data_IF_239819396226
#
_entry.id   IF_239819396226
#
_cell.length_a   1.000
_cell.length_b   1.000
_cell.length_c   1.000
_cell.angle_alpha   90.00
_cell.angle_beta   90.00
_cell.angle_gamma   90.00
#
_symmetry.space_group_name_H-M   'P 1'
#
loop_
_entity.id
_entity.type
_entity.pdbx_description
1 polymer ?
#
# COMPACT_ATOMS: atom_id res chain seq x y z
N UNK A 1 46.41 12.82 2.89
CA UNK A 1 45.94 12.30 1.54
C UNK A 1 47.15 12.31 0.59
N UNK A 2 47.02 11.35 -0.08
CA UNK A 2 48.45 11.58 -1.31
C UNK A 2 47.31 11.68 -2.88
N UNK A 3 48.72 11.51 -3.63
CA UNK A 3 48.05 11.46 -5.23
C UNK A 3 48.21 9.78 -5.57
N UNK A 4 47.84 9.76 -6.64
CA UNK A 4 47.15 8.01 -7.19
C UNK A 4 48.13 7.86 -8.28
N UNK A 5 49.31 6.75 -8.12
CA UNK A 5 50.13 6.56 -9.42
C UNK A 5 49.60 6.50 -11.01
N UNK A 6 50.56 7.66 -11.80
CA UNK A 6 49.55 7.43 -13.30
C UNK A 6 49.67 6.46 -13.82
N UNK A 7 50.63 4.99 -13.32
CA UNK A 7 50.44 4.18 -14.66
C UNK A 7 49.34 3.39 -14.22
N UNK A 8 48.92 3.08 -12.77
CA UNK A 8 47.44 2.37 -12.60
C UNK A 8 46.44 2.09 -13.22
N UNK A 9 45.56 1.03 -13.14
CA UNK A 9 44.48 1.50 -13.92
C UNK A 9 43.47 1.92 -13.14
N UNK A 10 42.52 3.26 -13.66
CA UNK A 10 41.77 3.99 -13.56
C UNK A 10 40.53 4.04 -12.16
N UNK A 11 40.58 4.12 -10.80
CA UNK A 11 39.75 4.16 -10.18
C UNK A 11 38.45 4.20 -10.39
N UNK A 12 38.20 4.87 -11.66
CA UNK A 12 36.56 4.93 -12.08
C UNK A 12 36.15 3.90 -12.35
N UNK A 13 36.89 2.10 -12.88
CA UNK A 13 36.46 1.28 -13.29
C UNK A 13 36.31 1.42 -14.97
N UNK A 14 37.03 2.48 -15.83
CA UNK A 14 36.94 2.60 -17.26
C UNK A 14 37.87 1.56 -18.13
N UNK A 15 39.03 0.89 -17.04
CA UNK A 15 39.82 -0.31 -17.83
C UNK A 15 40.88 0.96 -18.43
N UNK A 16 40.65 2.24 -18.49
CA UNK A 16 41.90 3.07 -19.10
C UNK A 16 43.14 3.25 -17.80
N UNK A 17 44.09 3.61 -18.20
CA UNK A 17 45.58 3.88 -17.38
C UNK A 17 44.95 5.49 -16.40
N UNK A 18 45.23 5.91 -15.12
CA UNK A 18 44.83 6.27 -14.53
C UNK A 18 45.07 8.17 -15.18
N UNK A 19 46.42 8.26 -15.54
CA UNK A 19 46.88 9.54 -16.62
C UNK A 19 46.39 10.06 -17.98
N UNK A 20 45.55 8.68 -18.51
CA UNK A 20 44.76 9.12 -19.71
C UNK A 20 43.80 8.84 -19.61
N UNK A 21 43.08 9.27 -18.14
CA UNK A 21 41.11 9.04 -17.76
C UNK A 21 40.98 10.06 -16.94
N UNK A 22 41.05 10.11 -15.78
CA UNK A 22 40.70 10.72 -14.51
C UNK A 22 41.61 12.30 -13.71
N UNK A 23 43.48 11.94 -14.49
CA UNK A 23 44.34 12.64 -13.57
C UNK A 23 44.18 13.66 -14.17
N UNK A 24 44.31 14.03 -14.79
CA UNK A 24 43.69 16.04 -15.13
C UNK A 24 42.33 16.10 -14.49
N UNK A 25 41.26 15.37 -14.24
CA UNK A 25 40.65 16.27 -13.46
C UNK A 25 40.51 16.41 -11.91
N UNK A 26 41.96 15.17 -11.38
CA UNK A 26 41.94 15.82 -9.57
C UNK A 26 40.98 15.31 -8.86
N UNK A 27 40.28 14.38 -9.17
CA UNK A 27 39.26 13.90 -7.94
C UNK A 27 39.44 12.68 -7.17
N UNK A 28 40.46 11.93 -7.56
CA UNK A 28 40.87 11.13 -6.93
C UNK A 28 42.23 11.03 -6.18
N UNK A 29 42.05 10.84 -4.52
CA UNK A 29 43.22 10.76 -3.53
C UNK A 29 43.57 9.36 -3.10
N UNK A 30 44.51 9.32 -2.22
CA UNK A 30 44.42 8.05 -1.11
C UNK A 30 44.44 8.63 -0.26
N UNK A 31 43.65 7.89 0.69
CA UNK A 31 43.67 8.61 2.54
C UNK A 31 45.21 7.76 3.29
N UNK A 32 44.72 8.17 4.48
CA UNK A 32 46.20 7.96 4.88
C UNK A 32 46.28 6.03 5.25
N UNK A 33 45.12 5.59 5.41
CA UNK A 33 45.36 4.33 4.52
C UNK A 33 45.30 3.45 3.90
N UNK A 34 45.93 4.28 2.99
CA UNK A 34 46.12 3.66 1.08
C UNK A 34 44.71 3.89 0.55
N UNK A 35 43.41 3.51 0.86
CA UNK A 35 42.35 3.71 0.11
C UNK A 35 42.22 5.30 -0.82
N UNK A 36 41.44 4.66 -1.95
CA UNK A 36 41.13 5.37 -2.87
C UNK A 36 39.99 5.90 -2.75
N UNK A 37 40.25 7.16 -2.27
CA UNK A 37 38.87 8.26 -1.77
C UNK A 37 38.23 9.55 -3.07
N UNK A 38 37.48 9.90 -2.98
CA UNK A 38 36.98 10.84 -4.44
C UNK A 38 36.96 12.02 -3.26
N UNK A 39 37.47 13.18 -3.75
CA UNK A 39 37.49 14.64 -2.88
C UNK A 39 36.17 15.18 -4.22
N UNK A 40 35.44 15.78 -3.52
CA UNK A 40 34.11 16.87 -3.89
C UNK A 40 34.37 18.24 -3.03
N UNK A 41 34.27 19.34 -4.09
CA UNK A 41 34.53 20.30 -3.47
C UNK A 41 32.85 21.02 -3.43
N UNK A 42 32.29 21.31 -1.92
CA UNK A 42 31.14 21.61 -1.87
C UNK A 42 31.06 23.18 -2.40
N UNK A 43 29.93 23.02 -2.95
CA UNK A 43 29.37 24.57 -3.52
C UNK A 43 29.01 25.39 -2.42
N UNK A 44 29.36 27.21 -1.95
CA UNK A 44 29.04 27.16 -0.78
C UNK A 44 27.21 27.28 -0.33
N UNK A 45 27.08 27.32 -1.23
CA UNK A 45 25.31 27.11 -0.79
C UNK A 45 24.86 25.96 -0.39
N UNK A 46 25.56 24.78 -0.66
CA UNK A 46 25.75 23.00 -0.17
C UNK A 46 26.29 23.48 0.99
N UNK A 47 27.28 24.04 1.71
CA UNK A 47 27.44 24.23 3.07
C UNK A 47 26.78 24.84 3.84
N UNK A 48 26.40 25.91 3.42
CA UNK A 48 25.07 26.51 4.24
C UNK A 48 23.93 25.66 4.69
N UNK A 49 23.76 24.95 3.76
CA UNK A 49 23.00 23.87 3.96
C UNK A 49 22.98 22.62 4.45
N UNK A 50 24.18 22.04 4.75
CA UNK A 50 25.11 21.71 5.82
C UNK A 50 25.50 22.01 6.82
N UNK A 51 25.59 23.37 7.48
CA UNK A 51 25.47 23.66 8.70
C UNK A 51 24.27 24.33 9.41
N UNK A 52 23.44 24.28 8.59
CA UNK A 52 21.58 24.47 8.87
C UNK A 52 21.62 23.20 9.30
N UNK A 53 21.82 22.33 8.77
CA UNK A 53 21.01 20.78 9.02
C UNK A 53 22.18 20.91 10.52
N UNK A 54 23.52 20.74 10.76
CA UNK A 54 23.72 20.37 12.03
C UNK A 54 23.11 21.17 12.81
N UNK A 55 22.59 22.81 13.25
CA UNK A 55 21.88 23.38 14.05
C UNK A 55 20.52 22.59 14.35
N UNK A 56 19.44 22.39 13.37
CA UNK A 56 18.83 21.64 13.46
C UNK A 56 18.60 20.19 14.19
N UNK A 57 19.66 19.43 13.73
CA UNK A 57 20.38 18.29 14.85
C UNK A 57 20.17 18.83 16.27
N UNK A 58 20.97 19.95 16.19
CA UNK A 58 21.58 19.84 17.87
C UNK A 58 20.12 20.90 18.81
N UNK A 59 19.63 21.58 18.20
CA UNK A 59 18.44 21.88 18.50
C UNK A 59 17.05 20.75 18.92
N UNK A 60 17.11 19.81 17.97
CA UNK A 60 16.10 18.39 17.96
C UNK A 60 16.86 17.62 19.42
N UNK A 61 18.33 17.43 19.30
CA UNK A 61 18.50 16.32 20.11
C UNK A 61 19.03 16.53 21.16
N UNK A 62 18.87 18.42 21.65
CA UNK A 62 20.15 18.72 22.25
C UNK A 62 21.47 18.45 22.25
N UNK A 63 22.34 17.95 21.39
CA UNK A 63 23.59 17.90 21.11
C UNK A 63 24.07 17.93 19.65
N UNK A 64 25.54 18.12 19.49
CA UNK A 64 26.04 17.99 18.07
C UNK A 64 26.20 16.49 17.32
N UNK A 65 25.92 16.08 16.14
CA UNK A 65 26.04 14.56 15.78
C UNK A 65 27.53 14.10 16.03
N UNK A 66 27.37 12.93 16.15
CA UNK A 66 28.44 12.33 16.27
C UNK A 66 29.43 11.93 15.10
N UNK A 67 30.46 11.56 14.67
CA UNK A 67 31.33 11.21 13.15
C UNK A 67 30.75 9.93 12.52
N UNK A 68 29.49 8.99 12.86
CA UNK A 68 28.70 7.94 12.08
C UNK A 68 27.59 8.24 11.76
N UNK A 69 26.94 9.41 12.37
CA UNK A 69 25.90 10.24 12.21
C UNK A 69 25.53 10.72 10.96
N UNK A 70 24.02 10.57 10.08
CA UNK A 70 24.16 11.38 8.87
C UNK A 70 24.47 12.56 9.28
N UNK A 71 24.99 13.44 7.84
CA UNK A 71 25.16 14.76 7.45
C UNK A 71 23.44 15.50 7.22
N UNK A 72 22.61 14.54 6.70
CA UNK A 72 22.29 15.25 6.54
C UNK A 72 20.55 14.34 6.89
N UNK A 73 20.52 14.33 8.38
CA UNK A 73 19.39 13.86 9.38
C UNK A 73 18.11 13.48 8.76
N UNK A 74 17.26 14.81 7.81
CA UNK A 74 16.51 14.71 7.25
C UNK A 74 16.25 13.23 6.54
N UNK A 75 17.46 13.11 5.61
CA UNK A 75 16.99 11.99 4.73
C UNK A 75 16.68 10.82 5.93
N UNK A 76 16.78 10.44 7.02
CA UNK A 76 16.14 9.27 8.03
C UNK A 76 14.86 9.01 7.72
N UNK A 77 14.03 10.13 7.28
CA UNK A 77 12.29 10.29 6.91
C UNK A 77 12.21 10.28 5.44
N UNK A 78 12.91 9.71 4.51
CA UNK A 78 12.88 9.81 3.13
C UNK A 78 13.59 8.28 2.46
N UNK A 79 12.58 7.75 1.71
CA UNK A 79 12.88 6.42 1.08
C UNK A 79 14.11 7.50 -0.27
N UNK A 80 14.39 6.17 -0.74
CA UNK A 80 14.95 6.58 -2.21
C UNK A 80 14.02 6.85 -2.86
N UNK A 81 12.74 6.14 -2.67
CA UNK A 81 11.83 6.74 -3.65
C UNK A 81 10.91 7.88 -3.65
N UNK A 82 11.20 7.92 -2.47
CA UNK A 82 10.78 9.79 -1.85
C UNK A 82 11.33 10.83 -2.40
N UNK A 83 12.49 10.11 -2.20
CA UNK A 83 13.16 11.38 -2.63
C UNK A 83 13.71 11.85 -4.29
N UNK A 84 13.00 10.46 -5.40
CA UNK A 84 13.45 10.59 -6.47
C UNK A 84 11.93 10.38 -7.08
N UNK A 85 10.75 10.39 -6.49
CA UNK A 85 9.56 11.32 -6.67
C UNK A 85 9.43 13.14 -6.55
N UNK A 86 10.03 13.69 -5.63
CA UNK A 86 10.15 14.89 -5.01
C UNK A 86 11.07 15.52 -6.12
N UNK A 87 12.19 14.35 -6.46
CA UNK A 87 13.21 15.34 -7.68
C UNK A 87 12.11 15.62 -9.33
N UNK A 88 11.49 14.28 -8.91
CA UNK A 88 10.57 14.47 -10.48
C UNK A 88 9.62 15.51 -10.17
N UNK A 89 9.00 15.88 -9.47
CA UNK A 89 8.18 17.13 -9.13
C UNK A 89 9.17 18.57 -9.19
N UNK A 90 10.20 18.62 -8.74
CA UNK A 90 10.61 19.83 -9.54
C UNK A 90 10.95 19.51 -10.81
N UNK A 91 11.90 18.68 -11.22
CA UNK A 91 12.06 18.55 -12.87
C UNK A 91 10.58 18.81 -13.58
N UNK A 92 9.43 18.34 -13.30
CA UNK A 92 8.20 19.24 -13.81
C UNK A 92 7.94 20.64 -14.01
N UNK A 93 8.37 21.02 -12.36
CA UNK A 93 7.94 22.42 -12.28
C UNK A 93 9.16 22.95 -13.01
N UNK A 94 10.06 23.44 -12.78
CA UNK A 94 11.34 24.48 -13.37
C UNK A 94 11.37 23.32 -14.88
N UNK A 95 10.80 22.83 -15.38
CA UNK A 95 10.90 22.28 -17.04
C UNK A 95 12.48 21.83 -17.32
N UNK A 96 12.22 20.63 -16.92
CA UNK A 96 13.98 20.26 -17.20
C UNK A 96 13.49 19.09 -18.43
N UNK A 97 14.50 18.74 -19.75
CA UNK A 97 13.86 18.17 -20.28
C UNK A 97 13.83 16.47 -20.05
N UNK A 98 12.70 16.00 -20.45
CA UNK A 98 11.83 14.55 -20.06
C UNK A 98 13.89 13.59 -20.33
N UNK A 99 14.26 13.80 -21.15
CA UNK A 99 15.41 12.76 -20.69
C UNK A 99 16.53 12.66 -20.22
N UNK A 100 16.72 13.77 -19.57
CA UNK A 100 17.42 14.22 -18.33
C UNK A 100 16.85 13.92 -16.81
N UNK A 101 15.80 14.23 -16.73
CA UNK A 101 14.52 13.50 -15.87
C UNK A 101 14.82 11.81 -15.71
N UNK A 102 14.90 11.41 -17.27
CA UNK A 102 15.06 9.84 -17.45
C UNK A 102 16.63 9.44 -17.17
N UNK A 103 17.87 10.30 -17.28
CA UNK A 103 18.71 9.91 -17.49
C UNK A 103 19.29 10.08 -15.90
N UNK A 104 18.82 11.36 -15.09
CA UNK A 104 18.67 11.33 -13.30
C UNK A 104 17.92 10.54 -12.39
N UNK A 105 16.86 9.91 -13.21
CA UNK A 105 15.74 8.47 -12.16
C UNK A 105 17.01 7.09 -12.85
N UNK A 106 17.40 7.15 -13.91
CA UNK A 106 18.47 6.24 -14.03
C UNK A 106 19.75 5.98 -13.76
N UNK A 107 20.41 6.94 -13.24
CA UNK A 107 21.65 7.10 -12.87
C UNK A 107 21.93 7.70 -11.22
N UNK A 108 20.88 8.34 -11.01
CA UNK A 108 21.34 8.91 -9.78
C UNK A 108 21.70 10.34 -9.63
N UNK A 109 22.35 10.37 -11.08
CA UNK A 109 23.28 11.69 -10.93
C UNK A 109 22.67 12.93 -11.68
N UNK A 110 22.78 14.47 -11.34
CA UNK A 110 22.55 15.42 -11.73
C UNK A 110 24.00 15.85 -12.31
N UNK A 111 24.02 15.68 -14.12
CA UNK A 111 24.76 16.33 -14.47
C UNK A 111 24.12 17.69 -15.41
N UNK A 112 25.60 18.51 -15.11
CA UNK A 112 24.91 19.77 -15.28
C UNK A 112 26.84 20.60 -16.07
N UNK A 113 26.54 21.83 -16.60
CA UNK A 113 27.36 22.26 -17.16
C UNK A 113 28.78 22.93 -16.35
N UNK A 114 27.81 22.96 -14.64
CA UNK A 114 29.02 23.10 -13.95
C UNK A 114 29.38 21.70 -13.57
N UNK A 115 29.54 20.88 -13.47
CA UNK A 115 29.87 19.34 -12.91
C UNK A 115 29.88 18.50 -13.84
N UNK A 116 29.64 18.48 -15.10
CA UNK A 116 30.59 17.68 -16.00
C UNK A 116 31.83 16.65 -16.37
N UNK A 117 32.61 18.40 -15.81
CA UNK A 117 34.17 17.82 -15.88
C UNK A 117 34.54 17.32 -14.62
N UNK A 118 33.42 17.34 -13.55
CA UNK A 118 34.31 16.58 -12.70
C UNK A 118 33.67 14.88 -12.42
N UNK A 119 32.78 14.76 -13.56
CA UNK A 119 31.85 13.32 -13.39
C UNK A 119 33.04 12.27 -14.06
N UNK A 120 33.27 11.12 -13.30
CA UNK A 120 34.26 10.23 -14.45
C UNK A 120 33.79 9.91 -15.14
N UNK A 121 34.84 9.38 -16.65
CA UNK A 121 34.03 9.27 -17.95
C UNK A 121 33.67 8.49 -18.32
N UNK A 122 33.67 6.94 -16.76
CA UNK A 122 32.93 5.96 -17.39
C UNK A 122 31.03 5.91 -16.57
N UNK A 123 31.14 7.11 -16.11
CA UNK A 123 29.93 7.91 -15.13
C UNK A 123 28.88 8.13 -16.69
N UNK A 124 29.70 9.43 -16.85
CA UNK A 124 29.76 10.17 -18.00
C UNK A 124 28.51 9.16 -19.35
N UNK A 125 29.36 7.75 -19.81
CA UNK A 125 28.90 7.13 -20.71
C UNK A 125 28.05 6.18 -20.19
N UNK A 126 27.79 6.38 -18.75
CA UNK A 126 26.12 5.09 -18.72
C UNK A 126 24.97 6.42 -18.58
N UNK A 127 25.20 8.16 -18.01
CA UNK A 127 24.72 9.11 -18.41
C UNK A 127 24.22 9.51 -19.95
N UNK A 128 25.17 9.53 -20.61
CA UNK A 128 24.70 9.23 -22.19
C UNK A 128 23.87 8.37 -22.76
N UNK A 129 23.91 7.17 -22.48
CA UNK A 129 23.50 5.90 -22.36
C UNK A 129 22.09 5.86 -21.94
N UNK A 130 22.00 6.42 -20.80
CA UNK A 130 20.59 6.59 -20.21
C UNK A 130 19.45 8.00 -21.02
N UNK A 131 20.54 8.87 -21.71
CA UNK A 131 20.32 9.66 -22.60
C UNK A 131 19.32 9.27 -24.08
N UNK A 132 20.27 8.60 -24.73
CA UNK A 132 19.80 7.64 -25.77
C UNK A 132 19.31 6.99 -25.61
N UNK A 133 18.84 6.05 -24.66
CA UNK A 133 17.66 4.99 -24.41
C UNK A 133 16.63 5.84 -24.47
N UNK A 134 16.20 6.91 -23.73
CA UNK A 134 15.18 7.41 -23.79
C UNK A 134 14.59 8.42 -25.18
N UNK A 135 15.80 8.32 -25.86
CA UNK A 135 15.58 9.01 -27.23
C UNK A 135 15.05 7.91 -27.92
N UNK A 136 15.79 6.53 -27.86
CA UNK A 136 15.06 5.76 -28.71
C UNK A 136 13.66 5.08 -28.34
N UNK A 137 13.39 5.48 -27.07
CA UNK A 137 12.18 4.78 -26.00
C UNK A 137 11.07 5.85 -27.15
N UNK A 138 11.24 7.23 -27.20
CA UNK A 138 10.46 7.91 -27.90
C UNK A 138 10.18 7.88 -29.29
N UNK A 139 11.40 7.41 -29.86
CA UNK A 139 11.34 6.97 -31.26
C UNK A 139 10.79 5.56 -31.44
N UNK A 140 10.39 4.93 -30.41
CA UNK A 140 9.48 3.90 -30.61
C UNK A 140 9.92 2.38 -31.38
N UNK A 141 12.11 2.72 -30.59
CA UNK A 141 12.38 2.06 -31.26
C UNK A 141 12.97 0.75 -30.05
N UNK A 142 12.55 1.41 -28.67
CA UNK A 142 12.76 0.33 -27.50
C UNK A 142 11.39 0.80 -26.58
N UNK A 143 10.59 -0.38 -26.32
CA UNK A 143 9.61 -0.38 -25.29
C UNK A 143 9.84 -0.04 -24.01
N UNK A 144 9.67 1.01 -23.25
CA UNK A 144 9.12 0.75 -22.08
C UNK A 144 8.58 -0.48 -21.80
N UNK A 145 9.35 -1.59 -20.78
CA UNK A 145 8.53 -2.49 -20.59
C UNK A 145 8.02 -2.10 -19.09
N UNK A 146 7.08 -1.54 -19.05
CA UNK A 146 5.81 -1.74 -17.92
C UNK A 146 5.35 -2.70 -17.63
N UNK A 147 5.42 -3.70 -16.62
CA UNK A 147 4.73 -4.70 -16.29
C UNK A 147 2.87 -4.57 -16.79
N UNK A 148 2.16 -5.16 -17.79
CA UNK A 148 1.22 -4.63 -17.61
C UNK A 148 0.53 -4.82 -16.80
N UNK A 149 0.80 -5.65 -15.47
CA UNK A 149 0.10 -5.62 -14.37
C UNK A 149 0.03 -4.46 -13.52
N UNK A 150 0.92 -3.57 -13.94
CA UNK A 150 1.34 -2.02 -12.78
C UNK A 150 0.20 -0.95 -13.45
N UNK A 151 -0.14 -0.97 -14.93
CA UNK A 151 -0.74 -0.42 -15.11
C UNK A 151 -2.35 -0.58 -15.39
N UNK A 152 -2.46 -1.76 -14.58
CA UNK A 152 -3.85 -2.50 -14.17
C UNK A 152 -4.19 -1.85 -12.87
N UNK A 153 -3.21 -2.27 -12.02
CA UNK A 153 -3.40 -1.67 -10.47
C UNK A 153 -3.51 -0.29 -10.34
N UNK A 154 -3.18 0.80 -11.20
CA UNK A 154 -3.27 2.26 -11.20
C UNK A 154 -4.38 2.11 -11.67
N UNK A 155 -5.06 1.94 -12.51
CA UNK A 155 -6.63 1.70 -13.35
C UNK A 155 -7.59 1.20 -11.73
N UNK A 156 -7.20 0.25 -11.09
CA UNK A 156 -8.02 -0.22 -9.84
C UNK A 156 -8.11 0.59 -8.80
N UNK A 157 -6.74 1.48 -8.52
CA UNK A 157 -6.78 2.91 -8.12
C UNK A 157 -7.82 4.19 -8.04
N UNK A 158 -7.87 4.39 -9.90
CA UNK A 158 -9.30 5.17 -10.23
C UNK A 158 -10.30 4.91 -9.39
N UNK A 159 -10.55 3.48 -9.74
CA UNK A 159 -11.62 2.82 -9.33
C UNK A 159 -12.47 2.66 -8.07
N UNK A 160 -11.10 2.60 -6.95
CA UNK A 160 -11.35 2.98 -5.39
C UNK A 160 -12.04 4.33 -5.08
N UNK A 161 -11.50 5.59 -6.03
CA UNK A 161 -12.34 6.70 -5.97
C UNK A 161 -14.27 6.37 -6.16
N UNK A 162 -14.51 6.03 -7.37
CA UNK A 162 -15.62 5.77 -7.45
C UNK A 162 -16.68 5.00 -6.26
N UNK A 163 -15.73 3.63 -6.07
CA UNK A 163 -16.36 2.96 -5.04
C UNK A 163 -16.61 3.82 -3.85
N UNK A 164 -16.01 4.66 -3.18
CA UNK A 164 -15.74 6.12 -1.63
C UNK A 164 -17.42 6.79 -2.04
N UNK A 165 -17.53 7.20 -3.59
CA UNK A 165 -18.49 8.09 -3.90
C UNK A 165 -19.60 7.29 -3.78
N UNK A 166 -19.86 5.76 -4.38
CA UNK A 166 -20.59 5.27 -4.32
C UNK A 166 -21.35 4.66 -3.16
N UNK A 167 -20.32 4.66 -2.07
CA UNK A 167 -20.93 3.67 -0.81
C UNK A 167 -21.31 4.71 -0.33
N UNK A 168 -20.92 6.08 -0.09
CA UNK A 168 -21.42 6.94 0.43
C UNK A 168 -22.53 7.35 0.25
N UNK A 169 -23.06 7.13 -1.41
CA UNK A 169 -25.27 7.64 -2.28
C UNK A 169 -25.70 6.62 -1.40
N UNK A 170 -24.88 5.26 -1.23
CA UNK A 170 -25.74 4.11 -0.45
C UNK A 170 -26.28 4.36 0.63
N UNK A 171 -25.27 4.86 1.49
CA UNK A 171 -25.13 5.33 2.80
C UNK A 171 -26.14 6.35 3.09
N UNK A 172 -26.07 7.49 2.28
CA UNK A 172 -27.07 9.07 2.13
C UNK A 172 -27.80 8.55 2.15
N UNK A 173 -28.58 7.66 0.82
CA UNK A 173 -29.61 7.37 0.60
C UNK A 173 -30.44 6.40 1.50
N UNK A 174 -30.24 5.30 2.11
CA UNK A 174 -30.44 4.48 3.07
C UNK A 174 -30.68 5.20 4.39
N UNK A 175 -29.77 6.08 4.41
CA UNK A 175 -29.89 6.87 6.26
C UNK A 175 -31.03 7.44 6.69
N UNK A 176 -31.76 6.87 7.52
CA UNK A 176 -33.03 7.08 8.00
C UNK A 176 -32.84 7.89 9.53
N UNK A 177 -32.45 8.90 10.11
CA UNK A 177 -32.12 9.70 11.06
C UNK A 177 -32.82 9.18 12.56
N UNK A 178 -34.17 8.93 12.05
CA UNK A 178 -35.43 9.22 13.05
C UNK A 178 -34.97 7.64 13.46
N UNK A 179 -34.58 6.61 12.71
CA UNK A 179 -34.38 5.16 13.58
C UNK A 179 -33.60 5.19 14.37
N UNK A 180 -31.96 5.64 13.62
CA UNK A 180 -30.91 5.20 13.82
C UNK A 180 -30.21 5.68 15.53
N UNK A 181 -31.29 6.85 16.25
CA UNK A 181 -30.77 7.21 17.15
C UNK A 181 -31.00 6.35 18.12
N UNK A 182 -31.42 4.79 17.74
CA UNK A 182 -31.83 4.08 19.30
C UNK A 182 -30.16 3.65 18.99
N UNK A 183 -29.62 3.45 19.91
CA UNK A 183 -28.46 2.06 20.23
C UNK A 183 -29.08 1.40 21.44
N UNK A 184 -29.61 0.11 20.74
CA UNK A 184 -30.60 -1.06 21.42
C UNK A 184 -30.45 -2.52 20.82
N UNK A 185 -31.21 -3.38 21.17
CA UNK A 185 -31.49 -4.51 20.51
C UNK A 185 -32.38 -4.62 19.71
N UNK A 186 -33.05 -3.20 19.43
CA UNK A 186 -34.49 -3.51 18.42
C UNK A 186 -33.13 -3.16 17.47
N UNK A 187 -31.60 -2.84 17.31
CA UNK A 187 -31.41 -2.33 15.76
C UNK A 187 -31.68 -3.45 14.92
N UNK A 188 -32.04 -3.33 13.57
CA UNK A 188 -32.70 -3.80 12.18
C UNK A 188 -31.16 -4.09 11.82
N UNK A 189 -31.68 -5.47 10.77
CA UNK A 189 -30.94 -5.41 9.84
C UNK A 189 -30.08 -3.99 8.66
N UNK A 190 -30.99 -3.24 8.37
CA UNK A 190 -30.63 -2.38 7.54
C UNK A 190 -29.60 -1.43 8.53
N UNK A 191 -30.34 -0.85 10.06
CA UNK A 191 -29.06 -0.09 10.79
C UNK A 191 -27.72 -0.80 11.27
N UNK A 192 -27.49 -1.96 11.02
CA UNK A 192 -26.45 -2.50 11.17
C UNK A 192 -25.88 -3.05 9.90
N UNK A 193 -26.52 -3.32 8.83
CA UNK A 193 -25.83 -3.04 7.29
C UNK A 193 -24.98 -1.39 7.19
N UNK A 194 -25.61 -0.70 7.45
CA UNK A 194 -25.50 1.02 7.63
C UNK A 194 -24.26 0.98 8.24
N UNK A 195 -24.11 0.84 9.53
CA UNK A 195 -22.89 1.07 10.16
C UNK A 195 -21.85 0.27 9.86
N UNK A 196 -21.91 -1.24 9.03
CA UNK A 196 -20.58 -1.71 8.83
C UNK A 196 -20.22 -1.17 7.14
N UNK A 197 -21.21 -0.53 6.33
CA UNK A 197 -21.06 0.05 5.24
C UNK A 197 -20.20 1.32 5.75
N UNK A 198 -20.72 2.09 7.01
CA UNK A 198 -19.89 3.47 7.27
C UNK A 198 -18.50 3.01 7.53
N UNK A 199 -18.30 2.19 8.71
CA UNK A 199 -16.94 1.65 8.90
C UNK A 199 -16.21 1.58 7.79
N UNK A 200 -16.54 0.48 6.80
CA UNK A 200 -15.82 0.29 5.77
C UNK A 200 -15.28 1.24 5.13
N UNK A 201 -16.64 2.44 4.46
CA UNK A 201 -15.92 3.50 4.07
C UNK A 201 -15.19 4.43 4.78
N UNK A 202 -14.73 4.26 5.87
CA UNK A 202 -14.25 5.19 6.52
C UNK A 202 -12.64 4.60 6.99
N UNK A 203 -12.83 3.02 6.40
CA UNK A 203 -11.71 2.56 6.95
C UNK A 203 -11.02 2.09 5.34
N UNK A 204 -11.40 2.20 4.22
CA UNK A 204 -11.29 2.05 2.62
C UNK A 204 -10.42 3.82 2.57
N UNK A 205 -11.49 4.79 2.99
CA UNK A 205 -10.15 6.07 3.09
C UNK A 205 -8.97 6.33 4.34
N UNK A 206 -9.36 5.62 4.99
CA UNK A 206 -7.75 5.75 5.45
C UNK A 206 -7.03 4.57 5.13
N UNK A 207 -6.90 3.26 4.49
CA UNK A 207 -6.34 2.38 3.70
C UNK A 207 -5.52 3.26 2.44
N UNK A 208 -6.55 4.23 1.36
CA UNK A 208 -5.74 4.58 0.25
C UNK A 208 -5.00 6.03 0.87
N UNK A 209 -5.39 6.47 1.87
CA UNK A 209 -4.53 7.83 2.49
C UNK A 209 -3.09 6.69 2.62
N UNK A 210 -3.52 5.69 3.30
CA UNK A 210 -1.84 5.16 4.04
C UNK A 210 -0.83 4.46 2.41
N UNK A 211 -2.21 3.95 1.56
CA UNK A 211 -1.26 3.66 0.24
C UNK A 211 -0.83 4.61 -0.62
N UNK A 212 -1.39 5.98 -0.69
CA UNK A 212 -1.01 6.72 -1.20
C UNK A 212 0.27 7.80 -0.83
N UNK A 213 0.54 7.66 0.59
CA UNK A 213 1.69 7.89 2.02
C UNK A 213 2.57 6.66 1.80
N UNK A 214 2.73 5.72 0.73
CA UNK A 214 3.69 4.69 0.90
C UNK A 214 3.66 3.87 1.91
N UNK A 215 2.46 3.83 2.88
CA UNK A 215 2.31 2.86 4.06
C UNK A 215 1.50 1.96 3.79
N UNK A 216 2.05 0.51 3.02
CA UNK A 216 1.36 -0.05 2.39
C UNK A 216 1.11 -1.23 3.16
N UNK A 217 1.76 -1.50 3.94
CA UNK A 217 1.77 -2.45 5.10
C UNK A 217 0.56 -2.12 5.83
N UNK A 218 0.83 -0.92 6.44
CA UNK A 218 -0.08 -0.43 7.60
C UNK A 218 -1.43 -0.43 6.83
N UNK A 219 -1.87 -0.40 5.56
CA UNK A 219 -3.31 -0.16 4.63
C UNK A 219 -3.65 -1.96 5.00
N UNK A 220 -2.59 -2.93 5.03
CA UNK A 220 -2.69 -4.56 4.92
C UNK A 220 -3.41 -4.47 6.90
N UNK A 221 -3.21 -3.79 7.39
CA UNK A 221 -4.13 -3.61 9.06
C UNK A 221 -5.83 -3.55 8.89
N UNK A 222 -5.80 -2.51 7.75
CA UNK A 222 -7.28 -2.11 7.28
C UNK A 222 -7.75 -3.12 6.60
N UNK A 223 -7.34 -3.58 5.77
CA UNK A 223 -7.89 -4.38 4.72
C UNK A 223 -8.53 -5.60 5.61
N UNK A 224 -7.91 -6.03 6.54
CA UNK A 224 -8.64 -7.00 7.55
C UNK A 224 -10.04 -6.10 7.94
N UNK A 225 -10.37 -5.55 8.33
CA UNK A 225 -10.92 -4.61 8.94
C UNK A 225 -12.48 -4.59 7.77
N UNK A 226 -12.06 -4.27 6.28
CA UNK A 226 -12.44 -4.22 5.15
C UNK A 226 -13.29 -5.79 4.91
N UNK A 227 -12.22 -6.65 4.90
CA UNK A 227 -12.97 -8.12 5.16
C UNK A 227 -14.05 -8.30 6.19
N UNK A 228 -13.64 -8.18 7.21
CA UNK A 228 -14.78 -8.38 8.13
C UNK A 228 -15.98 -7.99 8.18
N UNK A 229 -16.11 -6.65 7.33
CA UNK A 229 -17.33 -5.79 7.14
C UNK A 229 -17.85 -6.51 6.16
N UNK A 230 -17.21 -6.78 4.82
CA UNK A 230 -17.85 -7.94 3.80
C UNK A 230 -18.58 -9.10 4.80
N UNK A 231 -18.01 -10.28 5.68
CA UNK A 231 -18.49 -10.85 5.99
C UNK A 231 -19.83 -10.52 7.04
N UNK A 232 -20.05 -9.57 7.62
CA UNK A 232 -20.47 -9.18 8.39
C UNK A 232 -21.76 -8.58 7.41
N UNK A 233 -21.45 -7.61 6.42
CA UNK A 233 -22.84 -7.55 5.51
C UNK A 233 -23.31 -8.74 4.43
N UNK A 234 -22.73 -9.83 4.04
CA UNK A 234 -22.68 -10.78 3.85
C UNK A 234 -24.08 -11.57 4.37
N UNK A 235 -23.64 -11.38 5.72
CA UNK A 235 -24.04 -12.60 6.29
C UNK A 235 -25.58 -11.91 6.92
N UNK A 236 -25.26 -10.41 6.95
CA UNK A 236 -26.57 -9.46 7.40
C UNK A 236 -28.25 -10.18 6.65
N UNK A 237 -27.33 -10.01 5.11
CA UNK A 237 -28.44 -9.95 4.34
C UNK A 237 -28.81 -11.50 3.88
N UNK A 238 -27.72 -12.79 4.05
CA UNK A 238 -28.33 -13.62 3.60
C UNK A 238 -28.82 -15.06 4.65
N UNK A 239 -28.63 -14.46 6.14
CA UNK A 239 -28.58 -14.97 7.25
C UNK A 239 -29.20 -14.40 8.41
N UNK A 240 -31.00 -14.91 8.63
CA UNK A 240 -31.44 -14.18 9.22
C UNK A 240 -31.23 -14.26 10.87
N UNK A 241 -30.62 -15.28 11.02
CA UNK A 241 -29.91 -15.82 12.49
C UNK A 241 -29.12 -14.76 13.11
N UNK A 242 -27.76 -14.32 11.91
CA UNK A 242 -27.00 -13.60 12.39
C UNK A 242 -27.83 -12.18 12.77
N UNK A 243 -28.57 -11.69 12.14
CA UNK A 243 -28.80 -10.36 12.86
C UNK A 243 -29.41 -10.43 14.35
N UNK A 244 -30.12 -11.54 14.96
CA UNK A 244 -30.36 -11.93 16.09
C UNK A 244 -28.89 -11.93 17.29
N UNK A 245 -28.30 -12.48 16.19
CA UNK A 245 -26.75 -12.37 17.57
C UNK A 245 -26.04 -11.62 17.43
N UNK A 246 -26.66 -10.21 16.75
CA UNK A 246 -25.89 -8.89 16.55
C UNK A 246 -26.55 -8.18 17.93
N UNK A 247 -27.79 -8.45 18.06
CA UNK A 247 -28.73 -8.14 18.80
C UNK A 247 -28.38 -8.49 20.20
N UNK A 248 -28.41 -9.73 20.59
CA UNK A 248 -27.77 -10.60 21.12
C UNK A 248 -26.50 -10.06 22.18
N UNK A 249 -25.45 -10.03 21.34
CA UNK A 249 -23.95 -8.77 21.59
C UNK A 249 -24.16 -7.63 22.20
N UNK A 250 -25.59 -7.01 21.48
CA UNK A 250 -25.71 -5.39 21.70
C UNK A 250 -26.11 -5.51 23.02
N UNK A 251 -26.84 -6.36 23.82
CA UNK A 251 -27.88 -6.91 25.11
C UNK A 251 -26.52 -7.28 26.12
N UNK A 252 -25.71 -7.71 25.50
CA UNK A 252 -24.33 -8.25 26.68
C UNK A 252 -23.77 -6.93 26.83
N UNK A 253 -23.73 -5.95 25.92
CA UNK A 253 -22.78 -4.25 26.51
C UNK A 253 -23.76 -4.01 26.99
N UNK A 254 -25.36 -3.51 26.41
CA UNK A 254 -26.08 -2.99 27.48
C UNK A 254 -26.79 -3.65 29.13
N UNK A 255 -25.92 -4.68 29.31
CA UNK A 255 -26.48 -5.40 30.62
C UNK A 255 -27.54 -6.22 30.38
N UNK A 256 -28.82 -6.23 29.57
CA UNK A 256 -29.99 -7.09 29.29
C UNK A 256 -29.59 -8.15 29.26
N UNK A 257 -28.34 -8.98 28.77
CA UNK A 257 -28.34 -10.18 28.50
C UNK A 257 -26.73 -10.46 29.15
N UNK A 258 -26.24 -11.86 29.66
CA UNK A 258 -25.46 -12.26 30.74
C UNK A 258 -25.12 -13.45 29.96
N UNK A 259 -23.52 -13.64 30.49
CA UNK A 259 -23.21 -15.07 29.98
C UNK A 259 -23.59 -16.34 30.85
N UNK A 260 -24.04 -17.27 30.49
CA UNK A 260 -24.15 -18.53 31.60
C UNK A 260 -22.99 -18.72 32.62
N UNK A 261 -21.95 -18.51 31.55
CA UNK A 261 -20.46 -18.71 32.43
C UNK A 261 -19.60 -17.62 31.17
N UNK A 262 -18.67 -16.87 31.53
CA UNK A 262 -17.52 -16.04 31.02
C UNK A 262 -16.86 -17.17 29.90
N UNK A 263 -17.32 -16.31 28.67
CA UNK A 263 -16.74 -17.35 27.68
C UNK A 263 -17.92 -18.02 26.95
N UNK A 264 -18.53 -18.21 27.64
CA UNK A 264 -19.81 -19.62 26.50
C UNK A 264 -21.02 -18.60 25.44
N UNK A 265 -20.98 -19.73 24.65
CA UNK A 265 -22.23 -19.44 23.80
C UNK A 265 -23.33 -19.65 24.10
N UNK A 266 -23.76 -19.61 25.44
CA UNK A 266 -24.96 -19.68 25.89
C UNK A 266 -25.13 -18.67 26.97
N UNK A 267 -26.20 -17.78 26.16
CA UNK A 267 -26.28 -16.29 26.96
C UNK A 267 -27.69 -16.33 28.01
N UNK A 268 -28.07 -15.62 28.52
CA UNK A 268 -29.39 -15.71 29.11
C UNK A 268 -29.69 -14.21 29.12
N UNK A 269 -31.05 -13.98 28.66
CA UNK A 269 -31.98 -12.86 28.84
C UNK A 269 -32.13 -12.42 30.44
N UNK A 270 -31.73 -11.22 31.17
CA UNK A 270 -31.88 -10.87 32.79
C UNK A 270 -33.47 -10.53 32.64
N UNK A 271 -33.96 -10.24 31.70
CA UNK A 271 -35.71 -9.60 32.40
C UNK A 271 -35.96 -10.72 32.45
N UNK A 272 -36.37 -11.77 31.68
CA UNK A 272 -37.12 -12.76 31.58
C UNK A 272 -36.35 -14.02 32.24
N UNK A 273 -34.88 -14.30 31.96
CA UNK A 273 -34.33 -15.66 32.02
C UNK A 273 -34.23 -16.65 30.80
N UNK A 274 -34.89 -16.18 29.92
CA UNK A 274 -34.52 -16.83 28.82
C UNK A 274 -33.59 -17.15 28.27
N UNK A 275 -32.90 -18.56 27.61
CA UNK A 275 -31.87 -19.14 27.17
C UNK A 275 -31.52 -18.90 25.73
N UNK A 276 -30.93 -18.15 25.40
CA UNK A 276 -30.53 -17.95 24.02
C UNK A 276 -28.77 -18.65 23.51
N UNK A 277 -28.35 -19.08 22.28
CA UNK A 277 -27.30 -19.17 22.14
C UNK A 277 -26.93 -18.52 20.66
N UNK A 278 -25.40 -17.68 20.92
CA UNK A 278 -24.57 -17.41 19.61
C UNK A 278 -24.34 -18.33 19.05
N UNK A 279 -25.12 -18.24 17.43
CA UNK A 279 -24.11 -19.20 16.52
C UNK A 279 -23.48 -18.90 15.84
N UNK A 280 -22.81 -17.54 16.10
CA UNK A 280 -21.78 -16.55 15.11
C UNK A 280 -20.99 -16.33 16.04
N UNK A 281 -19.96 -16.60 16.55
CA UNK A 281 -18.79 -16.39 17.24
C UNK A 281 -17.63 -16.21 16.87
N UNK A 282 -16.96 -16.46 15.95
CA UNK A 282 -15.87 -16.34 14.66
C UNK A 282 -16.09 -16.01 13.21
N UNK A 283 -15.13 -14.97 12.98
CA UNK A 283 -15.28 -14.34 11.16
C UNK A 283 -15.08 -16.25 10.58
N UNK A 284 -14.22 -17.00 10.94
CA UNK A 284 -14.12 -18.44 10.51
C UNK A 284 -15.83 -18.62 10.05
N UNK A 285 -16.27 -18.84 11.10
CA UNK A 285 -18.21 -19.14 11.07
C UNK A 285 -18.37 -18.88 10.02
N UNK A 286 -18.53 -16.92 10.04
CA UNK A 286 -19.34 -16.31 8.82
C UNK A 286 -18.90 -16.68 7.53
N UNK A 287 -17.42 -16.93 7.31
CA UNK A 287 -17.25 -16.90 5.89
C UNK A 287 -17.63 -18.98 5.70
N UNK A 288 -17.58 -19.45 6.38
CA UNK A 288 -17.67 -21.03 6.37
C UNK A 288 -20.01 -21.12 5.63
N UNK A 289 -20.25 -20.29 6.44
CA UNK A 289 -21.59 -20.12 6.78
C UNK A 289 -22.46 -19.37 5.81
N UNK A 290 -21.56 -18.52 4.54
CA UNK A 290 -21.89 -17.52 3.70
C UNK A 290 -22.64 -18.60 2.77
N UNK A 291 -24.33 -18.38 2.76
CA UNK A 291 -25.29 -19.27 1.75
C UNK A 291 -24.70 -19.96 0.42
N UNK A 292 -24.43 -19.05 -0.31
CA UNK A 292 -23.64 -18.85 -1.78
C UNK A 292 -22.13 -19.54 -2.02
N UNK A 293 -21.54 -18.27 -1.72
CA UNK A 293 -19.88 -18.47 -1.05
C UNK A 293 -19.16 -18.87 -0.52
N UNK A 294 -19.87 -19.91 0.77
CA UNK A 294 -19.04 -20.41 1.68
C UNK A 294 -17.86 -21.61 1.40
N UNK A 295 -17.73 -22.06 0.36
CA UNK A 295 -16.87 -22.77 -0.17
C UNK A 295 -15.71 -21.96 -0.52
N UNK A 296 -15.88 -20.76 -1.21
CA UNK A 296 -14.65 -20.13 -1.46
C UNK A 296 -14.31 -19.41 -0.47
N UNK A 297 -15.39 -18.66 0.11
CA UNK A 297 -15.53 -17.30 1.13
C UNK A 297 -14.06 -18.13 2.17
N UNK A 298 -14.25 -19.56 2.69
CA UNK A 298 -13.90 -20.18 3.89
C UNK A 298 -11.94 -20.34 3.06
N UNK A 299 -12.00 -20.78 2.32
CA UNK A 299 -10.43 -20.50 1.25
C UNK A 299 -9.69 -19.44 1.58
N UNK A 300 -10.64 -18.03 1.33
CA UNK A 300 -10.57 -17.07 1.40
C UNK A 300 -9.81 -16.51 2.75
N UNK A 301 -10.69 -16.52 3.57
CA UNK A 301 -10.41 -16.42 4.71
C UNK A 301 -9.25 -17.44 5.54
N UNK A 302 -9.32 -18.68 5.09
CA UNK A 302 -7.68 -19.34 5.24
C UNK A 302 -6.46 -18.64 5.14
N UNK A 303 -6.59 -18.27 3.93
CA UNK A 303 -5.44 -17.98 3.33
C UNK A 303 -5.06 -16.19 3.37
N UNK A 304 -5.98 -15.21 3.73
CA UNK A 304 -5.81 -14.15 3.60
C UNK A 304 -5.73 -13.45 5.20
N UNK A 305 -6.75 -14.27 5.99
CA UNK A 305 -6.99 -13.55 7.47
C UNK A 305 -5.85 -13.75 8.31
N UNK A 306 -4.78 -14.82 8.34
CA UNK A 306 -3.58 -14.97 8.93
C UNK A 306 -2.46 -14.13 8.77
N UNK A 307 -2.27 -13.78 7.06
CA UNK A 307 -1.43 -13.13 6.70
C UNK A 307 -1.97 -11.87 6.65
N UNK A 308 -3.41 -10.99 6.70
CA UNK A 308 -3.44 -9.37 7.20
C UNK A 308 -3.25 -9.50 8.93
N UNK A 309 -3.81 -10.48 9.19
CA UNK A 309 -3.53 -10.52 11.17
C UNK A 309 -1.82 -10.74 11.42
N UNK A 310 -0.95 -10.81 10.69
CA UNK A 310 0.64 -10.67 11.16
C UNK A 310 0.96 -9.50 10.79
N UNK A 311 0.54 -8.25 10.33
CA UNK A 311 0.22 -6.81 9.98
C UNK A 311 -0.19 -5.98 11.28
N UNK A 312 -1.00 -6.72 12.24
CA UNK A 312 -2.01 -6.18 13.44
C UNK A 312 -0.93 -6.33 14.67
N UNK A 313 -0.28 -7.36 14.72
CA UNK A 313 0.72 -7.34 15.77
C UNK A 313 1.75 -7.97 15.73
N UNK A 314 2.78 -7.49 16.82
CA UNK A 314 3.93 -8.02 16.34
C UNK A 314 4.71 -9.22 16.05
N UNK A 315 4.45 -9.68 14.83
CA UNK A 315 4.63 -11.51 14.46
C UNK A 315 5.99 -11.47 13.58
N UNK A 316 7.09 -12.41 13.73
CA UNK A 316 8.06 -12.83 13.24
C UNK A 316 7.57 -13.14 11.44
N UNK A 317 6.63 -13.33 11.16
CA UNK A 317 6.73 -13.72 9.73
C UNK A 317 6.64 -12.24 9.07
N UNK A 318 6.44 -10.96 9.15
CA UNK A 318 6.11 -9.78 8.62
C UNK A 318 7.57 -9.02 8.95
N UNK A 319 8.61 -10.01 9.55
CA UNK A 319 10.22 -9.51 9.99
C UNK A 319 10.74 -9.05 8.63
N UNK A 320 11.09 -10.00 7.58
CA UNK A 320 11.44 -9.48 5.97
C UNK A 320 10.68 -8.28 5.30
N UNK A 321 9.25 -7.87 6.17
CA UNK A 321 8.78 -6.46 5.88
C UNK A 321 9.85 -5.15 5.60
N UNK A 322 10.48 -5.69 7.34
CA UNK A 322 11.36 -4.35 8.08
C UNK A 322 12.81 -4.44 7.63
N UNK A 323 13.20 -5.64 7.42
CA UNK A 323 14.69 -5.90 6.90
C UNK A 323 15.34 -5.86 5.41
N UNK A 324 16.57 -5.86 5.46
CA UNK A 324 17.01 -5.59 3.96
C UNK A 324 18.51 -5.91 4.01
N UNK A 325 19.28 -6.10 3.20
CA UNK A 325 20.34 -6.70 3.09
C UNK A 325 21.82 -5.57 3.76
N UNK A 326 21.36 -5.04 4.80
CA UNK A 326 21.88 -3.52 4.91
C UNK A 326 21.11 -4.03 6.44
N UNK A 327 20.20 -4.52 7.18
CA UNK A 327 19.49 -4.44 8.50
C UNK A 327 17.99 -4.05 8.33
N UNK A 328 17.82 -3.57 9.28
CA UNK A 328 16.15 -2.90 9.49
C UNK A 328 16.23 -1.88 8.77
N UNK A 329 15.22 -1.63 8.24
CA UNK A 329 14.88 -0.57 7.13
C UNK A 329 13.16 -0.08 7.66
N UNK A 330 13.27 0.94 7.92
CA UNK A 330 12.20 1.53 8.71
C UNK A 330 11.25 2.63 7.17
N UNK A 331 12.43 2.15 5.87
CA UNK A 331 11.68 3.45 4.59
C UNK A 331 11.40 2.30 3.82
N UNK A 332 11.58 0.91 3.94
CA UNK A 332 10.92 0.09 3.18
C UNK A 332 9.56 0.02 2.74
N UNK A 333 9.50 -0.21 1.75
CA UNK A 333 8.06 0.62 0.57
C UNK A 333 7.14 -1.54 0.68
N UNK A 334 6.44 -2.09 1.08
CA UNK A 334 6.05 -2.99 0.55
C UNK A 334 4.47 -2.93 0.53
N UNK A 335 4.02 -3.98 -0.37
CA UNK A 335 2.32 -4.10 0.09
C UNK A 335 1.36 -2.99 -0.84
N UNK A 336 1.67 -1.59 -1.11
CA UNK A 336 1.28 -0.79 -1.70
C UNK A 336 0.17 -1.48 -3.25
N UNK A 337 0.56 -2.55 -3.54
CA UNK A 337 0.04 -3.11 -5.23
C UNK A 337 -0.95 -3.94 -4.57
N UNK A 338 -0.82 -4.71 -3.77
CA UNK A 338 -1.32 -5.73 -3.12
C UNK A 338 -2.58 -5.39 -2.26
N UNK A 339 -2.31 -4.09 -1.70
CA UNK A 339 -3.06 -3.58 -0.59
C UNK A 339 -4.12 -2.82 -1.87
N UNK A 340 -3.83 -2.44 -2.97
CA UNK A 340 -5.27 -2.00 -3.88
C UNK A 340 -5.76 -2.70 -4.56
N UNK A 341 -5.14 -3.86 -4.70
CA UNK A 341 -5.74 -4.99 -4.86
C UNK A 341 -6.62 -5.64 -3.94
N UNK A 342 -6.37 -5.99 -2.95
CA UNK A 342 -7.24 -6.63 -1.85
C UNK A 342 -8.16 -5.46 -1.10
N UNK A 343 -7.85 -4.26 -1.32
CA UNK A 343 -9.39 -3.30 -1.02
C UNK A 343 -10.29 -3.44 -2.56
N UNK A 344 -10.00 -3.24 -3.48
CA UNK A 344 -10.51 -3.54 -4.47
C UNK A 344 -11.38 -4.94 -4.56
N UNK A 345 -10.84 -5.78 -4.12
CA UNK A 345 -11.34 -7.61 -4.45
C UNK A 345 -12.87 -7.27 -3.04
N UNK A 346 -12.31 -6.87 -2.02
CA UNK A 346 -12.99 -6.49 -0.94
C UNK A 346 -14.47 -6.06 -0.99
N UNK A 347 -14.11 -4.80 -1.82
CA UNK A 347 -15.23 -3.85 -1.29
C UNK A 347 -16.28 -4.31 -3.08
N UNK A 348 -15.83 -4.88 -4.00
CA UNK A 348 -16.96 -5.50 -4.96
C UNK A 348 -17.58 -6.38 -4.44
N UNK A 349 -17.00 -7.26 -3.75
CA UNK A 349 -17.61 -8.05 -2.56
C UNK A 349 -18.81 -7.40 -1.89
N UNK A 350 -18.70 -6.62 -1.24
CA UNK A 350 -19.82 -5.72 -0.45
C UNK A 350 -20.72 -4.94 -1.28
N UNK A 351 -20.11 -4.66 -2.08
CA UNK A 351 -21.55 -3.86 -3.18
C UNK A 351 -22.13 -5.01 -3.89
N UNK A 352 -21.50 -5.92 -4.41
CA UNK A 352 -22.35 -6.86 -4.88
C UNK A 352 -23.46 -7.20 -3.93
N UNK A 353 -23.24 -7.93 -2.71
CA UNK A 353 -23.89 -8.27 -1.35
C UNK A 353 -25.10 -7.70 -1.64
N UNK A 354 -24.70 -6.43 -1.21
CA UNK A 354 -25.88 -4.71 -1.16
C UNK A 354 -27.24 -4.97 -2.01
N UNK A 355 -26.42 -5.36 -3.18
CA UNK A 355 -27.80 -5.71 -4.46
C UNK A 355 -28.93 -6.39 -3.90
N UNK A 356 -28.86 -7.47 -3.15
CA UNK A 356 -29.67 -8.09 -2.36
C UNK A 356 -30.32 -7.48 -1.05
N UNK A 357 -29.93 -6.56 -0.62
CA UNK A 357 -30.73 -5.30 0.69
C UNK A 357 -31.90 -5.44 0.37
N UNK A 358 -33.08 -6.03 0.93
CA UNK A 358 -34.20 -5.61 1.05
C UNK A 358 -34.48 -3.49 1.47
N UNK A 359 -35.09 -3.41 0.49
CA UNK A 359 -35.04 -2.17 0.16
C UNK A 359 -34.01 -1.03 -0.24
N UNK A 360 -33.54 -1.36 -1.00
CA UNK A 360 -32.57 -0.80 -1.78
C UNK A 360 -33.00 -0.40 -3.10
N UNK A 361 -32.88 0.89 -3.78
CA UNK A 361 -33.16 1.62 -4.85
C UNK A 361 -32.54 0.87 -5.94
N UNK A 362 -33.33 0.45 -7.34
CA UNK A 362 -33.22 0.47 -8.67
C UNK A 362 -31.14 1.15 -8.92
N UNK A 363 -31.65 2.36 -8.74
CA UNK A 363 -30.08 3.45 -9.54
C UNK A 363 -29.36 2.87 -8.34
N UNK A 364 -29.09 2.18 -7.13
CA UNK A 364 -27.75 2.26 -6.61
C UNK A 364 -27.45 0.94 -7.13
N UNK A 365 -28.32 -0.05 -7.55
CA UNK A 365 -28.40 -1.46 -8.23
C UNK A 365 -27.71 -1.34 -9.44
N UNK A 366 -28.19 -0.23 -10.22
CA UNK A 366 -27.50 0.29 -11.55
C UNK A 366 -26.21 0.53 -11.58
N UNK A 367 -25.89 1.43 -10.17
CA UNK A 367 -24.60 1.95 -10.48
C UNK A 367 -23.56 1.20 -9.81
N UNK A 368 -23.90 -0.09 -8.76
CA UNK A 368 -23.17 -1.10 -8.33
C UNK A 368 -22.82 -2.09 -9.49
N UNK A 369 -23.65 -2.42 -10.90
CA UNK A 369 -23.17 -3.36 -11.39
C UNK A 369 -22.52 -2.57 -12.29
N UNK A 370 -22.50 -0.91 -12.98
CA UNK A 370 -21.89 -0.68 -13.69
C UNK A 370 -20.15 -0.40 -12.91
N UNK A 371 -20.13 -0.13 -11.47
CA UNK A 371 -18.91 -0.26 -10.69
C UNK A 371 -18.32 -2.08 -11.08
N UNK A 372 -19.47 -3.61 -11.38
CA UNK A 372 -18.55 -4.40 -11.17
C UNK A 372 -18.49 -4.37 -12.58
N UNK A 373 -18.91 -4.16 -13.43
CA UNK A 373 -18.91 -4.64 -14.98
C UNK A 373 -17.18 -3.73 -15.08
N UNK A 374 -17.17 -2.78 -14.82
CA UNK A 374 -15.92 -2.03 -14.61
C UNK A 374 -14.56 -2.44 -13.84
N UNK A 375 -14.54 -3.02 -12.86
CA UNK A 375 -13.81 -3.49 -12.19
C UNK A 375 -13.30 -4.49 -11.88
N UNK A 376 -14.37 -5.51 -12.32
CA UNK A 376 -14.52 -7.39 -12.27
C UNK A 376 -13.39 -7.60 -13.43
N UNK A 377 -13.48 -7.26 -14.85
CA UNK A 377 -12.58 -7.58 -15.57
C UNK A 377 -11.06 -7.77 -15.39
N UNK A 378 -11.08 -6.07 -14.79
CA UNK A 378 -9.61 -5.77 -14.61
C UNK A 378 -8.80 -6.99 -13.20
N UNK A 379 -9.85 -7.26 -12.37
CA UNK A 379 -9.14 -7.82 -10.99
C UNK A 379 -8.87 -9.43 -11.59
N UNK A 380 -9.78 -10.18 -12.62
CA UNK A 380 -9.96 -11.21 -12.99
C UNK A 380 -8.15 -11.50 -13.68
N UNK A 381 -8.25 -10.40 -14.65
CA UNK A 381 -6.57 -10.30 -15.36
C UNK A 381 -5.67 -10.53 -14.17
N UNK A 382 -5.90 -9.49 -13.51
CA UNK A 382 -4.75 -9.20 -12.66
C UNK A 382 -4.26 -10.63 -12.04
N UNK A 383 -5.25 -11.41 -11.28
CA UNK A 383 -5.17 -12.21 -10.32
C UNK A 383 -4.78 -13.35 -11.60
N UNK A 384 -5.62 -13.89 -12.88
CA UNK A 384 -4.37 -14.92 -13.63
C UNK A 384 -3.60 -15.02 -14.12
N UNK A 385 -3.01 -13.61 -14.25
CA UNK A 385 -1.78 -13.16 -14.36
C UNK A 385 -0.61 -13.74 -13.05
N UNK A 386 -0.78 -13.22 -12.38
CA UNK A 386 -0.35 -13.26 -10.52
C UNK A 386 -0.58 -15.04 -10.40
N UNK A 387 -1.37 -15.91 -10.88
CA UNK A 387 -1.96 -17.40 -11.08
C UNK A 387 -0.38 -17.81 -11.65
N UNK A 388 -0.46 -17.12 -13.27
CA UNK A 388 0.46 -17.78 -14.01
C UNK A 388 1.90 -17.34 -13.79
N UNK A 389 2.23 -16.68 -12.47
CA UNK A 389 3.48 -16.12 -12.48
C UNK A 389 3.80 -16.91 -11.39
N UNK A 390 3.03 -16.90 -10.46
CA UNK A 390 3.22 -17.65 -9.17
C UNK A 390 2.15 -19.25 -9.29
N UNK A 391 2.62 -20.43 -9.68
CA UNK A 391 1.92 -21.71 -9.78
C UNK A 391 1.37 -22.08 -8.34
N UNK A 392 1.67 -21.71 -7.37
CA UNK A 392 1.40 -21.90 -5.85
C UNK A 392 0.24 -20.90 -5.13
N UNK A 393 -0.31 -19.59 -6.23
CA UNK A 393 -1.28 -18.86 -6.25
C UNK A 393 -2.56 -19.39 -5.88
N UNK A 394 -3.20 -19.32 -5.03
CA UNK A 394 -4.85 -19.91 -5.26
C UNK A 394 -5.94 -19.18 -6.23
N UNK A 395 -6.70 -19.84 -6.76
CA UNK A 395 -7.30 -19.29 -7.91
C UNK A 395 -8.90 -18.79 -7.24
N UNK A 396 -9.17 -19.46 -5.91
CA UNK A 396 -10.37 -19.12 -5.59
C UNK A 396 -10.62 -17.72 -5.37
N UNK A 397 -9.69 -16.82 -4.93
CA UNK A 397 -10.12 -15.16 -5.45
C UNK A 397 -10.55 -14.92 -6.68
N UNK A 398 -9.92 -15.14 -7.97
CA UNK A 398 -10.35 -15.38 -9.57
C UNK A 398 -11.59 -15.51 -9.83
N UNK A 399 -12.17 -17.25 -9.36
CA UNK A 399 -13.19 -18.09 -9.28
C UNK A 399 -14.42 -17.20 -8.06
N UNK A 400 -14.18 -16.27 -7.44
CA UNK A 400 -14.96 -15.68 -6.19
C UNK A 400 -15.53 -14.56 -7.11
N UNK A 401 -14.30 -13.26 -8.04
CA UNK A 401 -14.54 -12.62 -8.86
C UNK A 401 -15.94 -12.84 -10.26
N UNK A 402 -15.21 -13.94 -10.83
CA UNK A 402 -15.85 -14.75 -12.27
C UNK A 402 -17.14 -14.77 -12.09
N UNK A 403 -17.50 -15.61 -11.11
CA UNK A 403 -18.45 -16.05 -10.06
C UNK A 403 -20.03 -14.63 -9.73
N UNK A 404 -18.97 -13.50 -9.73
CA UNK A 404 -20.17 -12.45 -9.59
C UNK A 404 -20.58 -11.51 -10.91
N UNK A 405 -19.33 -12.16 -12.14
CA UNK A 405 -19.27 -11.51 -13.56
C UNK A 405 -20.11 -12.24 -14.75
N UNK A 406 -20.52 -13.50 -13.85
CA UNK A 406 -21.08 -14.56 -14.77
C UNK A 406 -22.58 -14.69 -14.46
N UNK A 407 -23.41 -13.70 -14.04
CA UNK A 407 -24.45 -13.33 -13.41
C UNK A 407 -24.91 -12.17 -14.09
#
# INVERSE_FOLDING_TARGET
MKDIPSNVLCPCGSGRKYKRCCKEKNIFKLDDNGHVVRRVELHPKAVEIVEKNKREFSELFGREPQPNEPVLFHTLLMSDDDYMEGIQEIFDKVGIPKEIAYAHRKTGMAVSEMNEHLIPTSDMLRWDAAIKEYRDIEKGKKKINRPEILDRIESLSERLNFCQYLLGLIIFKQNDIQRQKRFDENITEVEYILFCLTKNLKTLRAALNLIEGNFGEDALNLIRSIFENYLHVAMSIRNNDFINDIKIKIGLLLGTHKYIRKGAEKVVEVATGKEARLKFTKNHQLALLHPLYGKMDIEIYNYLYDFLSGFTHPDLVTLSCYVDENGFNYQKRNFSSESILYISFFNLLILNEIKNLNGIDNTSILDIDRFTQTTAPHLIKIFGQVEKDFPNYPSFMKERVEALYSV
#
